data_IF_874388777647
#
_entry.id   IF_874388777647
#
_cell.length_a   1.000
_cell.length_b   1.000
_cell.length_c   1.000
_cell.angle_alpha   90.00
_cell.angle_beta   90.00
_cell.angle_gamma   90.00
#
_symmetry.space_group_name_H-M   'P 1'
#
loop_
_entity.id
_entity.type
_entity.pdbx_description
1 polymer ?
#
# COMPACT_ATOMS: atom_id res chain seq x y z
N UNK A 1 18.43 -2.41 0.28
CA UNK A 1 17.70 -1.27 1.09
C UNK A 1 16.74 -0.59 0.07
N UNK A 2 17.74 0.75 -0.84
CA UNK A 2 17.79 1.45 -1.70
C UNK A 2 17.20 0.92 -2.90
N UNK A 3 17.27 -0.03 -3.50
CA UNK A 3 16.68 -0.68 -4.52
C UNK A 3 14.86 -0.69 -4.16
N UNK A 4 15.02 -1.44 -3.16
CA UNK A 4 13.16 -1.90 -2.96
C UNK A 4 12.60 -0.63 -2.45
N UNK A 5 13.03 0.28 -1.86
CA UNK A 5 12.44 1.39 -1.77
C UNK A 5 12.20 2.73 -3.42
N UNK A 6 13.27 2.36 -3.94
CA UNK A 6 13.15 2.65 -4.79
C UNK A 6 12.12 2.24 -5.92
N UNK A 7 11.83 0.66 -6.10
CA UNK A 7 11.07 0.19 -6.91
C UNK A 7 9.31 0.68 -6.42
N UNK A 8 9.34 0.59 -4.99
CA UNK A 8 8.58 1.03 -4.70
C UNK A 8 7.89 2.24 -4.75
N UNK A 9 8.80 3.50 -4.23
CA UNK A 9 8.40 4.72 -4.88
C UNK A 9 7.67 4.94 -6.87
N UNK A 10 8.27 3.83 -7.70
CA UNK A 10 8.12 3.83 -8.98
C UNK A 10 6.63 3.28 -9.00
N UNK A 11 6.39 2.42 -8.30
CA UNK A 11 4.82 1.80 -8.42
C UNK A 11 4.29 2.61 -7.63
N UNK A 12 4.50 3.49 -6.37
CA UNK A 12 3.50 4.19 -6.06
C UNK A 12 2.81 5.08 -7.48
N UNK A 13 4.09 5.93 -8.07
CA UNK A 13 3.75 6.42 -8.87
C UNK A 13 3.19 6.10 -10.20
N UNK A 14 3.56 4.83 -10.69
CA UNK A 14 2.34 4.35 -11.66
C UNK A 14 1.04 3.99 -11.20
N UNK A 15 0.96 4.13 -10.28
CA UNK A 15 -0.67 3.80 -9.29
C UNK A 15 -1.03 4.60 -9.21
N UNK A 16 -0.36 6.29 -8.92
CA UNK A 16 -1.01 7.51 -9.01
C UNK A 16 -2.19 7.64 -10.23
N UNK A 17 -1.50 7.06 -11.15
CA UNK A 17 -2.08 7.64 -12.93
C UNK A 17 -2.91 6.77 -13.20
N UNK A 18 -2.90 5.60 -13.08
CA UNK A 18 -3.56 3.95 -13.40
C UNK A 18 -4.19 4.07 -11.98
N UNK A 19 -5.29 2.34 -13.08
CA UNK A 19 -6.00 1.99 -12.52
C UNK A 19 -5.04 0.31 -11.57
N UNK A 20 -5.88 0.25 -10.55
CA UNK A 20 -5.19 -1.03 -9.48
C UNK A 20 -5.10 -2.01 -10.21
N UNK A 21 -4.38 -2.69 -10.28
CA UNK A 21 -4.27 -4.42 -10.64
C UNK A 21 -3.90 -5.43 -9.98
N UNK A 22 -4.30 -6.69 -10.04
CA UNK A 22 -4.22 -7.64 -9.52
C UNK A 22 -2.66 -8.02 -9.57
N UNK A 23 -2.03 -7.84 -10.19
CA UNK A 23 -0.03 -7.92 -10.43
C UNK A 23 0.70 -7.31 -9.67
N UNK A 24 0.07 -5.61 -9.72
CA UNK A 24 0.61 -4.47 -8.97
C UNK A 24 0.78 -4.79 -7.48
N UNK A 25 -0.85 -5.37 -6.85
CA UNK A 25 -0.57 -5.66 -5.72
C UNK A 25 0.47 -6.80 -4.94
N UNK A 26 0.88 -7.76 -5.86
CA UNK A 26 1.49 -8.82 -5.41
C UNK A 26 2.67 -7.91 -5.38
N UNK A 27 3.56 -7.04 -6.38
CA UNK A 27 4.71 -6.71 -6.29
C UNK A 27 4.42 -6.03 -4.81
N UNK A 28 3.60 -4.90 -4.35
CA UNK A 28 3.23 -4.16 -3.49
C UNK A 28 3.64 -4.90 -1.93
N UNK A 29 2.93 -5.93 -2.21
CA UNK A 29 2.74 -7.01 -1.00
C UNK A 29 4.54 -7.25 -0.94
N UNK A 30 5.33 -8.22 -1.91
CA UNK A 30 6.16 -8.34 -1.79
C UNK A 30 7.06 -7.36 -1.45
N UNK A 31 7.31 -6.30 -2.06
CA UNK A 31 8.18 -5.17 -1.70
C UNK A 31 8.02 -4.50 0.16
N UNK A 32 6.95 -4.48 0.20
CA UNK A 32 6.34 -4.15 1.85
C UNK A 32 7.41 -5.85 2.26
N UNK A 33 7.04 -6.33 1.98
CA UNK A 33 8.00 -7.81 2.79
C UNK A 33 9.26 -7.80 3.53
N UNK A 34 9.65 -6.92 1.90
CA UNK A 34 11.41 -6.99 2.04
C UNK A 34 11.44 -5.75 3.10
N UNK A 35 10.72 -4.79 2.96
CA UNK A 35 10.67 -3.99 4.59
C UNK A 35 11.31 -4.07 5.53
N UNK A 36 12.87 -4.33 6.08
CA UNK A 36 12.55 -4.07 7.13
C UNK A 36 12.47 -3.16 8.47
N UNK A 37 12.29 -3.42 9.94
CA UNK A 37 12.43 -2.45 10.65
C UNK A 37 13.50 -2.45 11.38
N UNK A 38 14.11 -0.91 11.86
CA UNK A 38 13.52 0.48 11.78
C UNK A 38 13.17 0.81 10.36
N UNK A 39 12.19 1.46 9.61
CA UNK A 39 12.21 1.84 8.60
C UNK A 39 12.80 3.37 8.88
N UNK A 40 13.16 3.89 7.88
CA UNK A 40 13.61 4.82 7.28
C UNK A 40 12.50 5.73 7.10
N UNK A 41 12.84 7.29 7.67
CA UNK A 41 11.92 8.64 7.77
C UNK A 41 10.70 8.18 6.14
N UNK A 42 12.12 7.95 5.07
CA UNK A 42 11.39 8.36 3.98
C UNK A 42 10.38 6.62 3.16
N UNK A 43 10.92 5.72 3.79
CA UNK A 43 10.11 4.54 3.63
C UNK A 43 8.79 4.64 4.06
N UNK A 44 8.55 5.52 5.57
CA UNK A 44 7.41 5.91 5.99
C UNK A 44 6.34 6.74 5.63
N UNK A 45 7.29 7.94 4.72
CA UNK A 45 6.58 8.44 3.95
C UNK A 45 5.60 8.17 2.57
N UNK A 46 6.71 6.42 1.80
CA UNK A 46 6.22 6.09 0.62
C UNK A 46 4.92 5.04 0.96
N UNK A 47 4.96 4.38 2.12
CA UNK A 47 4.36 3.46 2.89
C UNK A 47 2.70 4.35 2.88
N UNK A 48 2.79 5.21 3.39
CA UNK A 48 2.07 6.13 3.95
C UNK A 48 1.16 6.73 2.53
N UNK A 49 1.86 7.58 1.81
CA UNK A 49 1.26 7.55 0.50
C UNK A 49 0.40 6.42 -0.25
N UNK A 50 1.13 5.33 -0.46
CA UNK A 50 0.31 3.67 -0.82
C UNK A 50 -1.19 3.38 0.00
N UNK A 51 -0.94 3.82 1.26
CA UNK A 51 -2.09 3.15 1.94
C UNK A 51 -3.17 4.20 1.27
N UNK A 52 -2.56 5.64 1.67
CA UNK A 52 -3.72 6.48 1.35
C UNK A 52 -4.65 6.22 0.01
N UNK A 53 -3.27 6.03 -0.59
CA UNK A 53 -4.02 5.79 -2.57
C UNK A 53 -5.08 4.86 -2.23
N UNK A 54 -4.36 3.28 -1.81
CA UNK A 54 -5.46 2.33 -1.46
C UNK A 54 -6.51 2.42 -0.92
N UNK A 55 -6.68 3.34 -0.21
CA UNK A 55 -7.75 3.81 0.41
C UNK A 55 -8.72 4.36 -0.62
N UNK A 56 -8.18 5.44 -1.10
CA UNK A 56 -9.47 6.55 -1.71
C UNK A 56 -9.52 5.88 -3.25
N UNK A 57 -8.98 4.42 -3.27
CA UNK A 57 -9.29 3.44 -4.65
C UNK A 57 -10.46 2.69 -4.23
N UNK A 58 -10.09 2.42 -2.79
CA UNK A 58 -11.27 1.74 -2.57
C UNK A 58 -12.60 2.19 -2.10
N UNK A 59 -12.37 3.45 -2.00
CA UNK A 59 -13.60 4.24 -1.89
C UNK A 59 -14.57 4.34 -3.19
N UNK A 60 -13.91 4.08 -4.32
CA UNK A 60 -14.53 4.61 -5.36
C UNK A 60 -15.43 2.94 -5.73
N UNK A 61 -14.82 1.52 -5.49
CA UNK A 61 -15.52 0.42 -5.38
C UNK A 61 -16.80 0.50 -5.05
N UNK A 62 -17.89 -0.29 -5.75
CA UNK A 62 -19.21 -0.19 -5.59
C UNK A 62 -19.92 -1.28 -4.96
N UNK A 63 -18.67 -2.35 -4.97
CA UNK A 63 -19.19 -3.54 -4.86
C UNK A 63 -18.46 -4.36 -3.81
N UNK A 64 -18.84 -5.49 -2.98
CA UNK A 64 -17.91 -5.97 -1.58
C UNK A 64 -17.37 -7.21 -2.66
N UNK A 65 -18.05 -7.59 -4.02
CA UNK A 65 -17.38 -8.33 -4.63
C UNK A 65 -16.23 -8.29 -5.48
N UNK A 66 -15.70 -7.28 -5.12
CA UNK A 66 -15.05 -6.97 -6.06
C UNK A 66 -13.12 -7.33 -5.44
N UNK A 67 -12.86 -8.08 -6.76
CA UNK A 67 -11.33 -8.98 -5.93
C UNK A 67 -10.72 -7.80 -5.67
N UNK A 68 -10.53 -7.07 -5.95
CA UNK A 68 -9.65 -5.69 -5.44
C UNK A 68 -9.67 -5.70 -3.84
N UNK A 69 -10.47 -5.37 -3.85
CA UNK A 69 -11.28 -4.64 -2.24
C UNK A 69 -10.40 -5.67 -1.17
N UNK A 70 -9.98 -6.90 -1.24
CA UNK A 70 -9.23 -7.43 -0.29
C UNK A 70 -7.72 -7.43 -0.86
N UNK A 71 -7.52 -7.17 -1.44
CA UNK A 71 -5.70 -6.51 -1.97
C UNK A 71 -5.68 -5.04 -1.18
N UNK A 72 -6.43 -4.23 -1.57
CA UNK A 72 -6.38 -3.01 -1.16
C UNK A 72 -6.94 -2.94 0.26
N UNK A 73 -7.11 -4.07 0.82
CA UNK A 73 -7.24 -3.68 2.38
C UNK A 73 -6.25 -4.29 3.57
N UNK A 74 -5.40 -5.39 2.81
CA UNK A 74 -4.63 -6.03 3.16
C UNK A 74 -3.71 -5.07 2.98
N UNK A 75 -2.77 -4.45 1.90
CA UNK A 75 -2.20 -3.24 2.15
C UNK A 75 -2.32 -2.25 2.80
N UNK A 76 -3.43 -1.85 2.65
CA UNK A 76 -3.78 -0.65 4.16
C UNK A 76 -3.70 -1.15 5.95
N UNK A 77 -4.00 -2.62 5.63
CA UNK A 77 -4.03 -3.14 6.96
C UNK A 77 -1.99 -3.46 7.54
N UNK A 78 -1.73 -3.70 6.40
CA UNK A 78 -0.27 -3.83 6.51
C UNK A 78 0.49 -2.49 7.03
N UNK A 79 0.27 -1.13 6.50
CA UNK A 79 0.61 -0.05 6.56
C UNK A 79 0.22 0.49 8.23
N UNK A 80 -1.02 0.27 8.28
CA UNK A 80 -1.28 1.01 9.47
C UNK A 80 -0.96 -0.05 10.76
N UNK A 81 -1.05 -1.40 10.61
CA UNK A 81 -1.12 -2.35 11.74
C UNK A 81 0.71 -2.72 12.10
N UNK A 82 1.18 -3.63 10.72
CA UNK A 82 2.38 -3.73 10.56
C UNK A 82 3.26 -2.79 11.21
N UNK A 83 3.54 -2.02 9.67
CA UNK A 83 4.39 -0.72 9.87
C UNK A 83 3.74 0.41 10.89
N UNK A 84 2.33 0.28 11.93
CA UNK A 84 2.64 0.99 13.10
C UNK A 84 1.95 2.45 12.58
N UNK A 85 1.74 2.68 11.59
CA UNK A 85 1.05 3.73 11.04
C UNK A 85 -0.48 3.58 11.97
N UNK A 86 -0.94 4.08 12.66
CA UNK A 86 -2.27 3.55 13.31
C UNK A 86 -2.86 4.86 13.12
N UNK A 87 -3.22 6.08 12.67
CA UNK A 87 -3.82 6.71 12.39
C UNK A 87 -4.35 6.48 10.67
N UNK A 88 -3.90 5.49 9.97
CA UNK A 88 -4.29 5.24 8.73
C UNK A 88 -4.75 3.90 8.87
N UNK A 89 -4.95 3.28 10.56
CA UNK A 89 -6.08 1.90 10.48
C UNK A 89 -7.33 2.68 10.27
N UNK A 90 -8.13 1.43 9.41
CA UNK A 90 -9.88 1.27 9.67
C UNK A 90 -10.45 1.24 11.11
N UNK A 91 -10.71 1.98 11.34
CA UNK A 91 -11.22 2.00 12.70
C UNK A 91 -12.73 0.98 12.60
N UNK A 92 -13.08 -0.22 12.66
CA UNK A 92 -14.22 -1.02 13.28
C UNK A 92 -15.34 -0.43 13.94
#
# INVERSE_FOLDING_TARGET
MATVTAVLEYLNNWFEERSFVPQLGRWLYALLACLEKPLLPEAHSLIRQLARRCASVRATLETKDDERLSALNLLICLVARYFEQNDLADND
#
